data_IF_729627390482
#
_entry.id   IF_729627390482
#
_cell.length_a   1.000
_cell.length_b   1.000
_cell.length_c   1.000
_cell.angle_alpha   90.00
_cell.angle_beta   90.00
_cell.angle_gamma   90.00
#
_symmetry.space_group_name_H-M   'P 1'
#
loop_
_entity.id
_entity.type
_entity.pdbx_description
1 polymer ?
2 polymer ?
3 branched ?
4 non-polymer ?
5 non-polymer ?
6 non-polymer ?
7 non-polymer ?
8 water ?
#
# COMPACT_ATOMS: atom_id res chain seq x y z
N UNK A 2 -6.79 32.72 3.22
CA UNK A 2 -5.61 31.97 3.63
C UNK A 2 -5.87 31.01 4.79
N UNK A 3 -5.67 29.73 4.46
CA UNK A 3 -6.38 28.65 5.13
C UNK A 3 -5.74 27.98 6.34
N UNK A 4 -4.45 28.22 6.59
CA UNK A 4 -3.75 27.41 7.56
C UNK A 4 -2.62 28.27 8.12
N UNK A 5 -1.77 27.75 9.00
CA UNK A 5 -0.60 28.50 9.35
C UNK A 5 0.65 27.71 9.06
N UNK A 6 1.73 28.37 8.64
CA UNK A 6 2.88 27.63 8.20
C UNK A 6 4.16 27.96 8.94
N UNK A 7 5.14 27.07 8.80
CA UNK A 7 6.36 27.09 9.58
C UNK A 7 7.49 26.57 8.74
N UNK A 8 8.70 26.58 9.29
CA UNK A 8 9.83 26.07 8.50
C UNK A 8 9.67 24.59 8.06
N UNK A 9 9.30 23.70 8.99
CA UNK A 9 8.99 22.31 8.61
C UNK A 9 7.57 21.77 8.44
N UNK A 10 6.54 22.62 8.53
CA UNK A 10 5.16 22.10 8.53
C UNK A 10 4.12 23.04 7.88
N UNK A 11 2.89 22.53 7.78
CA UNK A 11 1.74 23.34 7.51
C UNK A 11 0.59 22.86 8.39
N UNK A 12 0.10 23.70 9.29
CA UNK A 12 -1.06 23.32 10.08
C UNK A 12 -2.33 23.77 9.38
N UNK A 13 -3.26 22.84 9.15
CA UNK A 13 -4.51 23.17 8.45
C UNK A 13 -5.49 23.96 9.31
N UNK A 14 -5.07 25.07 9.90
CA UNK A 14 -5.96 25.84 10.73
C UNK A 14 -5.52 27.29 10.74
N UNK A 15 -6.44 28.26 10.89
CA UNK A 15 -6.00 29.66 10.88
C UNK A 15 -5.48 30.19 12.24
N UNK A 16 -4.39 30.95 12.20
CA UNK A 16 -3.80 31.53 13.43
C UNK A 16 -4.34 32.90 13.79
N UNK A 17 -5.36 33.33 13.07
CA UNK A 17 -6.03 34.57 13.37
C UNK A 17 -6.42 34.65 14.86
N UNK A 18 -6.67 33.51 15.50
CA UNK A 18 -6.92 33.53 16.95
C UNK A 18 -5.66 33.36 17.80
N UNK A 19 -4.49 33.25 17.17
CA UNK A 19 -3.25 33.07 17.88
C UNK A 19 -3.01 31.74 18.59
N UNK A 20 -3.93 30.76 18.44
CA UNK A 20 -3.85 29.46 19.15
C UNK A 20 -2.93 28.37 18.56
N UNK A 21 -2.62 28.50 17.28
CA UNK A 21 -1.88 27.47 16.57
C UNK A 21 -0.44 27.32 17.03
N UNK A 22 -0.04 26.06 17.26
CA UNK A 22 1.33 25.72 17.65
C UNK A 22 1.98 24.77 16.65
N UNK A 23 3.32 24.70 16.69
CA UNK A 23 4.11 23.72 15.97
C UNK A 23 3.59 22.33 16.30
N UNK A 24 3.34 21.52 15.26
CA UNK A 24 2.93 20.11 15.45
C UNK A 24 4.07 19.26 16.06
N UNK A 25 5.29 19.78 16.02
CA UNK A 25 6.44 19.20 16.69
C UNK A 25 6.59 19.63 18.16
N UNK A 26 5.69 20.49 18.64
CA UNK A 26 5.82 21.13 19.96
C UNK A 26 4.67 20.89 20.95
N UNK A 27 3.46 21.29 20.60
CA UNK A 27 2.33 21.11 21.51
C UNK A 27 1.10 20.51 20.81
N UNK A 28 0.15 19.96 21.59
CA UNK A 28 -1.12 19.42 21.07
C UNK A 28 -1.91 20.31 20.12
N UNK A 29 -2.53 19.60 19.17
CA UNK A 29 -3.34 20.12 18.08
C UNK A 29 -4.86 20.20 18.35
N UNK A 30 -5.28 20.06 19.60
CA UNK A 30 -6.69 19.90 19.94
C UNK A 30 -7.60 20.99 19.41
N UNK A 31 -7.03 22.06 18.90
CA UNK A 31 -7.82 22.98 18.07
C UNK A 31 -8.15 22.48 16.63
N UNK A 32 -7.30 21.62 16.07
CA UNK A 32 -7.59 20.96 14.79
C UNK A 32 -8.77 20.01 14.96
N UNK A 33 -8.75 19.24 16.04
CA UNK A 33 -9.82 18.29 16.34
C UNK A 33 -9.91 18.01 17.83
N UNK A 34 -11.10 17.65 18.32
CA UNK A 34 -11.34 17.35 19.72
C UNK A 34 -10.38 16.24 20.16
N UNK A 35 -10.11 16.13 21.46
CA UNK A 35 -9.21 15.03 21.82
C UNK A 35 -9.79 13.63 21.55
N UNK A 36 -11.09 13.40 21.73
CA UNK A 36 -11.66 12.07 21.50
C UNK A 36 -11.40 11.61 20.08
N UNK A 37 -11.41 12.53 19.14
CA UNK A 37 -11.05 12.23 17.78
C UNK A 37 -9.57 11.85 17.67
N UNK A 38 -8.74 12.29 18.61
CA UNK A 38 -7.35 11.85 18.60
C UNK A 38 -7.25 10.41 19.12
N UNK A 39 -8.12 10.10 20.07
CA UNK A 39 -8.26 8.77 20.63
C UNK A 39 -8.77 7.74 19.61
N UNK A 40 -9.73 8.19 18.79
CA UNK A 40 -10.34 7.41 17.75
C UNK A 40 -9.33 7.10 16.72
N UNK A 41 -8.53 8.10 16.39
CA UNK A 41 -7.47 7.88 15.44
C UNK A 41 -6.57 6.81 16.00
N UNK A 42 -6.26 6.92 17.30
CA UNK A 42 -5.43 5.94 18.01
C UNK A 42 -6.13 4.59 18.05
N UNK A 43 -7.40 4.57 18.42
CA UNK A 43 -8.19 3.36 18.28
C UNK A 43 -8.04 2.76 16.87
N UNK A 44 -8.17 3.57 15.83
CA UNK A 44 -7.99 3.01 14.51
C UNK A 44 -6.58 2.41 14.35
N UNK A 45 -5.55 3.15 14.72
CA UNK A 45 -4.20 2.60 14.65
C UNK A 45 -4.09 1.28 15.45
N UNK A 46 -4.84 1.18 16.56
CA UNK A 46 -4.86 -0.04 17.35
C UNK A 46 -5.40 -1.25 16.52
N UNK A 47 -6.56 -1.05 15.91
CA UNK A 47 -7.18 -2.03 15.03
C UNK A 47 -6.18 -2.56 14.01
N UNK A 48 -5.48 -1.66 13.34
CA UNK A 48 -4.65 -2.05 12.21
C UNK A 48 -3.44 -2.82 12.66
N UNK A 49 -2.97 -2.57 13.88
CA UNK A 49 -1.83 -3.32 14.42
C UNK A 49 -2.32 -4.70 14.86
N UNK A 50 -3.44 -4.70 15.58
CA UNK A 50 -4.03 -5.90 16.12
C UNK A 50 -4.38 -6.89 15.02
N UNK A 51 -4.98 -6.42 13.92
CA UNK A 51 -5.16 -7.24 12.73
C UNK A 51 -3.90 -7.31 11.84
N UNK A 52 -3.25 -6.18 11.60
CA UNK A 52 -2.20 -6.17 10.61
C UNK A 52 -1.01 -7.03 10.92
N UNK A 53 -0.61 -7.06 12.19
CA UNK A 53 0.56 -7.82 12.62
C UNK A 53 0.39 -9.34 12.59
N UNK A 54 -0.67 -9.86 13.24
CA UNK A 54 -0.76 -11.33 13.22
C UNK A 54 -0.81 -11.83 11.80
N UNK A 55 -1.66 -11.23 10.99
CA UNK A 55 -1.92 -11.85 9.71
C UNK A 55 -0.74 -11.68 8.78
N UNK A 56 0.02 -10.62 8.93
CA UNK A 56 1.19 -10.47 8.08
C UNK A 56 2.38 -11.23 8.55
N UNK A 57 2.50 -11.36 9.86
CA UNK A 57 3.62 -12.04 10.46
C UNK A 57 3.41 -13.54 10.26
N UNK A 58 2.18 -13.99 10.51
CA UNK A 58 1.81 -15.39 10.31
C UNK A 58 2.24 -15.86 8.93
N UNK A 59 1.99 -15.04 7.92
CA UNK A 59 2.50 -15.29 6.57
C UNK A 59 4.00 -15.61 6.51
N UNK A 60 4.84 -14.83 7.18
CA UNK A 60 6.27 -15.12 7.15
C UNK A 60 6.52 -16.41 7.89
N UNK A 61 5.79 -16.59 8.98
CA UNK A 61 6.04 -17.71 9.88
C UNK A 61 5.71 -19.03 9.20
N UNK A 62 4.49 -19.11 8.71
CA UNK A 62 3.97 -20.25 7.97
C UNK A 62 4.84 -20.61 6.74
N UNK A 63 5.47 -19.64 6.12
CA UNK A 63 6.37 -19.92 5.01
C UNK A 63 7.56 -20.70 5.54
N UNK A 64 8.06 -20.27 6.69
CA UNK A 64 9.16 -20.95 7.38
C UNK A 64 8.80 -22.43 7.71
N UNK A 65 7.56 -22.69 8.08
CA UNK A 65 7.10 -24.04 8.43
C UNK A 65 6.71 -24.99 7.29
N UNK A 66 6.39 -24.44 6.11
CA UNK A 66 5.91 -25.26 4.98
C UNK A 66 6.76 -25.15 3.73
N UNK A 67 7.43 -26.24 3.38
CA UNK A 67 8.39 -26.27 2.29
C UNK A 67 7.78 -25.95 0.94
N UNK A 68 6.52 -26.35 0.77
CA UNK A 68 5.83 -26.19 -0.48
C UNK A 68 5.56 -24.74 -0.79
N UNK A 69 5.65 -23.91 0.25
CA UNK A 69 5.46 -22.47 0.10
C UNK A 69 6.66 -21.70 -0.41
N UNK A 70 7.88 -22.22 -0.32
CA UNK A 70 8.94 -21.35 -0.70
C UNK A 70 9.28 -21.70 -2.11
N UNK A 71 8.79 -20.86 -3.01
CA UNK A 71 8.85 -21.09 -4.44
C UNK A 71 8.98 -19.67 -4.98
N UNK A 72 9.64 -19.53 -6.14
CA UNK A 72 9.87 -18.24 -6.81
C UNK A 72 8.61 -17.38 -6.99
N UNK A 73 7.47 -17.98 -7.29
CA UNK A 73 6.23 -17.22 -7.50
C UNK A 73 5.66 -16.67 -6.19
N UNK A 74 6.05 -17.27 -5.08
CA UNK A 74 5.63 -16.79 -3.77
C UNK A 74 6.53 -15.70 -3.18
N UNK A 75 7.71 -15.54 -3.76
CA UNK A 75 8.68 -14.55 -3.25
C UNK A 75 8.06 -13.15 -3.09
N UNK A 76 7.37 -12.69 -4.13
CA UNK A 76 6.73 -11.38 -4.12
C UNK A 76 5.59 -11.27 -3.11
N UNK A 77 4.89 -12.38 -2.86
CA UNK A 77 3.84 -12.42 -1.84
C UNK A 77 4.45 -12.23 -0.45
N UNK A 78 5.66 -12.73 -0.29
CA UNK A 78 6.36 -12.61 0.98
C UNK A 78 6.77 -11.15 1.14
N UNK A 79 7.29 -10.60 0.07
CA UNK A 79 7.65 -9.18 -0.02
C UNK A 79 6.51 -8.24 0.39
N UNK A 80 5.31 -8.56 -0.08
CA UNK A 80 4.08 -7.87 0.34
C UNK A 80 3.87 -7.90 1.88
N UNK A 81 4.12 -9.06 2.47
CA UNK A 81 4.02 -9.24 3.92
C UNK A 81 5.02 -8.39 4.73
N UNK A 82 6.26 -8.29 4.24
CA UNK A 82 7.32 -7.51 4.89
C UNK A 82 7.04 -6.01 4.75
N UNK A 83 6.63 -5.64 3.55
CA UNK A 83 6.12 -4.31 3.25
C UNK A 83 5.01 -3.94 4.22
N UNK A 84 4.00 -4.77 4.34
CA UNK A 84 2.94 -4.50 5.31
C UNK A 84 3.46 -4.35 6.73
N UNK A 85 4.55 -5.03 7.06
CA UNK A 85 5.07 -5.00 8.42
C UNK A 85 5.71 -3.64 8.70
N UNK A 86 6.49 -3.15 7.74
CA UNK A 86 7.02 -1.79 7.75
C UNK A 86 5.89 -0.79 8.02
N UNK A 87 4.80 -0.91 7.26
CA UNK A 87 3.61 -0.10 7.51
C UNK A 87 3.12 -0.26 8.96
N UNK A 88 3.13 -1.49 9.46
CA UNK A 88 2.63 -1.73 10.81
C UNK A 88 3.51 -1.07 11.91
N UNK A 89 4.82 -1.32 11.86
CA UNK A 89 5.75 -0.75 12.82
C UNK A 89 6.21 0.69 12.59
N UNK A 90 6.67 1.00 11.38
CA UNK A 90 7.21 2.33 11.13
C UNK A 90 6.13 3.41 11.02
N UNK A 91 4.88 2.98 11.02
CA UNK A 91 3.79 3.88 10.72
C UNK A 91 2.69 3.76 11.76
N UNK A 92 2.01 2.63 11.80
CA UNK A 92 0.82 2.46 12.63
C UNK A 92 1.08 2.69 14.12
N UNK A 93 2.19 2.15 14.63
CA UNK A 93 2.55 2.22 16.07
C UNK A 93 3.04 3.61 16.48
N UNK A 94 3.98 4.14 15.71
CA UNK A 94 4.39 5.52 15.80
C UNK A 94 3.16 6.44 15.82
N UNK A 95 2.24 6.24 14.90
CA UNK A 95 1.04 7.06 14.91
C UNK A 95 0.17 6.81 16.15
N UNK A 96 0.17 5.59 16.68
CA UNK A 96 -0.63 5.27 17.87
C UNK A 96 -0.10 6.09 19.03
N UNK A 97 1.21 6.14 19.05
CA UNK A 97 1.93 6.77 20.12
C UNK A 97 1.76 8.31 20.11
N UNK A 98 2.12 8.92 18.99
CA UNK A 98 2.01 10.36 18.77
C UNK A 98 0.57 10.84 18.78
N UNK A 99 -0.36 10.05 18.27
CA UNK A 99 -1.75 10.48 18.39
C UNK A 99 -2.13 10.74 19.87
N UNK A 100 -1.60 9.92 20.76
CA UNK A 100 -1.91 10.02 22.18
C UNK A 100 -1.31 11.25 22.93
N UNK A 101 -0.34 11.89 22.28
CA UNK A 101 0.15 13.20 22.63
C UNK A 101 -0.62 14.39 21.98
N UNK A 102 -1.39 14.11 20.93
CA UNK A 102 -2.02 15.16 20.15
C UNK A 102 -1.09 15.91 19.21
N UNK A 103 0.12 15.40 19.00
CA UNK A 103 1.05 16.00 18.02
C UNK A 103 2.26 15.11 17.71
N UNK A 104 3.14 15.51 16.78
CA UNK A 104 4.19 14.61 16.39
C UNK A 104 5.39 14.91 17.26
N UNK A 105 5.63 14.03 18.21
CA UNK A 105 6.49 14.36 19.34
C UNK A 105 7.91 14.03 19.01
N UNK A 106 8.14 13.53 17.82
CA UNK A 106 9.47 13.09 17.46
C UNK A 106 10.23 14.17 16.71
N UNK A 107 9.57 15.29 16.44
CA UNK A 107 10.20 16.41 15.76
C UNK A 107 10.45 16.21 14.26
N UNK A 108 11.09 17.19 13.62
CA UNK A 108 11.38 17.22 12.18
C UNK A 108 12.19 16.03 11.65
N UNK A 109 13.15 15.54 12.42
CA UNK A 109 13.93 14.37 12.02
C UNK A 109 13.17 13.07 12.27
N UNK A 110 12.32 13.09 13.29
CA UNK A 110 11.42 11.99 13.55
C UNK A 110 10.41 11.92 12.44
N UNK A 111 10.06 13.09 11.91
CA UNK A 111 9.13 13.20 10.80
C UNK A 111 9.68 12.57 9.51
N UNK A 112 10.92 12.91 9.19
CA UNK A 112 11.59 12.34 8.02
C UNK A 112 11.68 10.82 8.03
N UNK A 113 12.15 10.28 9.17
CA UNK A 113 12.26 8.85 9.37
C UNK A 113 10.92 8.18 9.29
N UNK A 114 9.99 8.61 10.15
CA UNK A 114 8.70 7.96 10.22
C UNK A 114 8.01 8.09 8.89
N UNK A 115 8.21 9.22 8.22
CA UNK A 115 7.62 9.43 6.91
C UNK A 115 8.27 8.56 5.85
N UNK A 116 9.60 8.45 5.89
CA UNK A 116 10.32 7.62 4.94
C UNK A 116 9.88 6.15 5.04
N UNK A 117 9.87 5.61 6.24
CA UNK A 117 9.51 4.20 6.41
C UNK A 117 8.05 3.92 6.10
N UNK A 118 7.16 4.79 6.57
CA UNK A 118 5.74 4.67 6.24
C UNK A 118 5.51 4.70 4.72
N UNK A 119 6.27 5.55 4.03
CA UNK A 119 6.17 5.66 2.58
C UNK A 119 6.85 4.45 1.91
N UNK A 120 8.04 4.09 2.37
CA UNK A 120 8.74 2.94 1.80
C UNK A 120 7.89 1.67 1.88
N UNK A 121 7.17 1.51 2.98
CA UNK A 121 6.40 0.30 3.22
C UNK A 121 5.23 0.11 2.27
N UNK A 122 4.37 1.11 2.20
CA UNK A 122 3.22 1.07 1.32
C UNK A 122 3.55 1.15 -0.16
N UNK A 123 4.74 1.65 -0.47
CA UNK A 123 5.18 1.72 -1.84
C UNK A 123 5.75 0.38 -2.32
N UNK A 124 6.48 -0.31 -1.45
CA UNK A 124 6.92 -1.68 -1.72
C UNK A 124 5.70 -2.57 -1.92
N UNK A 125 4.73 -2.42 -1.01
CA UNK A 125 3.47 -3.11 -1.11
C UNK A 125 2.80 -2.83 -2.47
N UNK A 126 2.74 -1.56 -2.86
CA UNK A 126 2.16 -1.17 -4.15
C UNK A 126 2.85 -1.86 -5.31
N UNK A 127 4.16 -1.69 -5.41
CA UNK A 127 4.88 -2.26 -6.55
C UNK A 127 4.89 -3.79 -6.51
N UNK A 128 4.76 -4.34 -5.31
CA UNK A 128 4.56 -5.77 -5.17
C UNK A 128 3.31 -6.20 -5.91
N UNK A 129 2.21 -5.50 -5.66
CA UNK A 129 0.97 -5.77 -6.39
C UNK A 129 1.15 -5.63 -7.92
N UNK A 130 1.97 -4.69 -8.34
CA UNK A 130 2.28 -4.56 -9.75
C UNK A 130 3.09 -5.75 -10.25
N UNK A 131 4.24 -6.01 -9.62
CA UNK A 131 5.12 -7.12 -10.03
C UNK A 131 4.43 -8.48 -10.10
N UNK A 132 3.64 -8.78 -9.07
CA UNK A 132 2.85 -9.98 -9.03
C UNK A 132 2.06 -10.13 -10.31
N UNK A 133 1.32 -9.10 -10.66
CA UNK A 133 0.50 -9.10 -11.88
C UNK A 133 1.32 -9.36 -13.14
N UNK A 134 2.46 -8.69 -13.26
CA UNK A 134 3.35 -8.88 -14.42
C UNK A 134 3.74 -10.34 -14.55
N UNK A 135 4.19 -10.93 -13.44
CA UNK A 135 4.58 -12.33 -13.40
C UNK A 135 3.44 -13.27 -13.79
N UNK A 136 2.30 -13.11 -13.14
CA UNK A 136 1.14 -13.92 -13.46
C UNK A 136 0.75 -13.79 -14.93
N UNK A 137 0.89 -12.58 -15.46
CA UNK A 137 0.69 -12.37 -16.89
C UNK A 137 1.72 -13.20 -17.67
N UNK A 138 3.01 -12.98 -17.41
CA UNK A 138 4.08 -13.75 -18.05
C UNK A 138 3.88 -15.28 -17.98
N UNK A 139 3.59 -15.80 -16.79
CA UNK A 139 3.52 -17.24 -16.57
C UNK A 139 2.26 -17.86 -17.18
N UNK A 140 1.10 -17.26 -16.95
CA UNK A 140 -0.15 -17.79 -17.48
C UNK A 140 -0.38 -17.44 -18.95
N UNK A 141 -0.08 -16.23 -19.38
CA UNK A 141 -0.39 -15.85 -20.75
C UNK A 141 0.68 -16.26 -21.76
N UNK A 142 1.81 -16.75 -21.27
CA UNK A 142 2.92 -17.16 -22.13
C UNK A 142 3.24 -16.21 -23.30
N UNK A 143 3.45 -14.91 -23.01
CA UNK A 143 3.67 -13.91 -24.07
C UNK A 143 5.03 -14.05 -24.74
N UNK A 144 5.97 -14.64 -24.01
CA UNK A 144 7.29 -14.95 -24.52
C UNK A 144 7.28 -16.43 -24.86
N UNK A 145 8.01 -16.81 -25.92
CA UNK A 145 8.08 -18.23 -26.26
C UNK A 145 9.19 -18.91 -25.46
N UNK A 146 8.93 -20.15 -25.06
CA UNK A 146 9.96 -21.03 -24.49
C UNK A 146 10.62 -20.45 -23.25
N UNK A 147 9.88 -19.62 -22.51
CA UNK A 147 10.39 -18.95 -21.32
C UNK A 147 9.79 -19.52 -20.03
N UNK A 148 10.65 -19.89 -19.10
CA UNK A 148 10.18 -20.43 -17.82
C UNK A 148 10.66 -19.57 -16.66
N UNK A 149 9.70 -19.16 -15.84
CA UNK A 149 9.94 -18.27 -14.70
C UNK A 149 10.56 -19.06 -13.56
N UNK A 150 11.58 -18.48 -12.93
CA UNK A 150 12.39 -19.20 -11.97
C UNK A 150 13.01 -18.30 -10.93
N UNK A 151 13.83 -18.88 -10.07
CA UNK A 151 14.37 -18.17 -8.92
C UNK A 151 14.99 -16.82 -9.26
N UNK A 152 15.76 -16.74 -10.34
CA UNK A 152 16.49 -15.51 -10.65
C UNK A 152 15.63 -14.36 -11.13
N UNK A 153 14.45 -14.66 -11.67
CA UNK A 153 13.50 -13.64 -12.08
C UNK A 153 12.77 -13.14 -10.86
N UNK A 154 12.40 -14.07 -9.99
CA UNK A 154 11.68 -13.75 -8.77
C UNK A 154 12.46 -12.81 -7.85
N UNK A 155 13.77 -12.97 -7.81
CA UNK A 155 14.62 -12.05 -7.05
C UNK A 155 14.49 -10.64 -7.64
N UNK A 156 14.75 -10.49 -8.94
CA UNK A 156 14.70 -9.20 -9.59
C UNK A 156 13.37 -8.49 -9.37
N UNK A 157 12.27 -9.24 -9.50
CA UNK A 157 10.94 -8.70 -9.24
C UNK A 157 10.85 -8.06 -7.86
N UNK A 158 11.31 -8.79 -6.85
CA UNK A 158 11.44 -8.25 -5.49
C UNK A 158 12.33 -7.01 -5.47
N UNK A 159 13.54 -7.11 -6.02
CA UNK A 159 14.51 -6.02 -6.03
C UNK A 159 13.95 -4.80 -6.74
N UNK A 160 13.27 -5.04 -7.86
CA UNK A 160 12.64 -3.97 -8.64
C UNK A 160 11.63 -3.14 -7.85
N UNK A 161 10.93 -3.76 -6.90
CA UNK A 161 9.97 -3.05 -6.05
C UNK A 161 10.69 -2.14 -5.03
N UNK A 162 11.90 -2.53 -4.63
CA UNK A 162 12.69 -1.73 -3.70
C UNK A 162 13.27 -0.51 -4.40
N UNK A 163 13.72 -0.69 -5.63
CA UNK A 163 14.24 0.42 -6.44
C UNK A 163 13.09 1.38 -6.74
N UNK A 164 11.94 0.84 -7.11
CA UNK A 164 10.77 1.69 -7.32
C UNK A 164 10.35 2.42 -6.04
N UNK A 165 10.32 1.71 -4.91
CA UNK A 165 9.90 2.33 -3.66
C UNK A 165 10.88 3.40 -3.16
N UNK A 166 12.17 3.19 -3.38
CA UNK A 166 13.17 4.20 -3.02
C UNK A 166 13.04 5.39 -3.96
N UNK A 167 12.70 5.12 -5.22
CA UNK A 167 12.52 6.15 -6.22
C UNK A 167 11.36 7.08 -5.87
N UNK A 168 10.56 6.64 -4.92
CA UNK A 168 9.44 7.41 -4.40
C UNK A 168 9.75 8.05 -3.02
N UNK A 169 10.02 7.20 -2.03
CA UNK A 169 10.36 7.61 -0.66
C UNK A 169 11.66 8.42 -0.46
N UNK A 170 12.74 8.04 -1.15
CA UNK A 170 14.03 8.72 -0.99
C UNK A 170 14.09 10.22 -1.36
N UNK A 171 13.50 10.64 -2.51
CA UNK A 171 13.60 12.06 -2.91
C UNK A 171 13.20 13.14 -1.88
N UNK A 172 12.08 12.98 -1.14
CA UNK A 172 11.77 14.02 -0.15
C UNK A 172 12.84 14.18 0.94
N UNK A 173 13.59 13.13 1.24
CA UNK A 173 14.69 13.25 2.19
C UNK A 173 15.74 14.20 1.62
N UNK A 174 15.87 14.18 0.30
CA UNK A 174 16.82 15.06 -0.39
C UNK A 174 16.41 16.40 -1.05
N UNK A 175 15.18 16.85 -0.86
CA UNK A 175 14.82 18.14 -1.42
C UNK A 175 13.84 18.15 -2.57
N UNK A 176 13.48 16.97 -3.06
CA UNK A 176 12.35 16.84 -3.98
C UNK A 176 11.11 16.34 -3.22
N UNK A 177 10.14 17.24 -3.15
CA UNK A 177 9.15 17.39 -2.07
C UNK A 177 9.78 17.41 -0.67
N UNK A 178 9.05 16.91 0.33
CA UNK A 178 9.48 16.92 1.73
C UNK A 178 8.59 16.00 2.60
N UNK A 179 9.04 15.60 3.79
CA UNK A 179 8.08 15.01 4.74
C UNK A 179 7.60 16.02 5.76
N UNK A 180 6.29 16.12 5.95
CA UNK A 180 5.75 17.04 6.95
C UNK A 180 4.59 16.36 7.65
N UNK A 181 4.28 16.75 8.91
CA UNK A 181 3.09 16.19 9.54
C UNK A 181 1.90 16.41 8.62
N UNK A 182 0.95 15.48 8.58
CA UNK A 182 -0.21 15.66 7.73
C UNK A 182 -1.48 15.46 8.53
N UNK A 183 -2.60 15.98 8.01
CA UNK A 183 -3.89 15.73 8.61
C UNK A 183 -3.97 16.34 9.99
N UNK A 184 -4.16 15.47 10.97
CA UNK A 184 -4.22 15.85 12.37
C UNK A 184 -2.80 16.02 12.95
N UNK A 185 -1.83 15.91 12.04
CA UNK A 185 -0.41 16.20 12.28
C UNK A 185 0.22 15.22 13.24
N UNK A 186 -0.37 14.04 13.35
CA UNK A 186 0.21 12.99 14.18
C UNK A 186 1.11 12.05 13.41
N UNK A 187 1.06 12.16 12.08
CA UNK A 187 1.82 11.25 11.25
C UNK A 187 2.37 12.04 10.08
N UNK A 188 3.52 11.62 9.55
CA UNK A 188 4.16 12.35 8.47
C UNK A 188 4.07 11.65 7.11
N UNK A 189 3.92 12.43 6.04
CA UNK A 189 3.76 11.92 4.69
C UNK A 189 4.32 12.90 3.66
N UNK A 190 4.22 12.55 2.39
CA UNK A 190 4.77 13.38 1.33
C UNK A 190 3.93 14.64 1.28
N UNK A 191 4.54 15.79 0.99
CA UNK A 191 3.71 16.97 0.87
C UNK A 191 3.33 17.08 -0.60
N UNK A 192 2.11 16.67 -0.88
CA UNK A 192 1.53 16.81 -2.21
C UNK A 192 0.54 17.97 -2.24
N UNK A 193 0.20 18.51 -1.07
CA UNK A 193 -0.89 19.48 -1.00
C UNK A 193 -0.47 20.94 -0.93
N UNK A 194 0.83 21.19 -0.86
CA UNK A 194 1.34 22.53 -0.60
C UNK A 194 2.32 22.88 -1.70
N UNK A 195 2.25 24.14 -2.18
CA UNK A 195 3.06 24.46 -3.36
C UNK A 195 4.41 24.96 -2.95
N UNK A 196 5.23 24.13 -2.32
CA UNK A 196 6.38 24.68 -1.65
C UNK A 196 7.50 24.64 -2.67
N UNK A 197 7.87 25.81 -3.18
CA UNK A 197 8.62 25.88 -4.41
C UNK A 197 10.09 25.59 -4.17
N UNK A 198 10.47 25.66 -2.90
CA UNK A 198 11.86 25.50 -2.52
C UNK A 198 12.26 24.05 -2.77
N UNK A 199 11.33 23.14 -2.49
CA UNK A 199 11.50 21.69 -2.73
C UNK A 199 10.91 21.13 -4.04
N UNK A 200 10.28 22.00 -4.84
CA UNK A 200 9.65 21.60 -6.10
C UNK A 200 8.52 20.60 -5.93
N UNK A 201 7.67 20.84 -4.95
CA UNK A 201 6.57 19.95 -4.64
C UNK A 201 5.66 19.62 -5.81
N UNK A 202 5.56 20.53 -6.76
CA UNK A 202 4.63 20.34 -7.85
C UNK A 202 5.11 19.32 -8.90
N UNK A 203 6.38 19.40 -9.28
CA UNK A 203 6.89 18.49 -10.28
C UNK A 203 6.93 17.08 -9.70
N UNK A 204 7.05 16.99 -8.38
CA UNK A 204 7.06 15.70 -7.69
C UNK A 204 5.67 15.06 -7.64
N UNK A 205 4.63 15.84 -7.33
CA UNK A 205 3.29 15.29 -7.30
C UNK A 205 2.83 14.82 -8.70
N UNK A 206 3.36 15.43 -9.76
CA UNK A 206 3.04 14.94 -11.10
C UNK A 206 3.76 13.62 -11.33
N UNK A 207 5.06 13.63 -11.06
CA UNK A 207 5.87 12.42 -11.14
C UNK A 207 5.35 11.29 -10.26
N UNK A 208 4.81 11.62 -9.09
CA UNK A 208 4.12 10.64 -8.26
C UNK A 208 2.88 10.13 -8.97
N UNK A 209 2.09 11.06 -9.47
CA UNK A 209 0.79 10.74 -10.04
C UNK A 209 0.95 9.84 -11.25
N UNK A 210 1.97 10.11 -12.05
CA UNK A 210 2.21 9.36 -13.27
C UNK A 210 2.93 8.06 -12.96
N UNK A 211 4.20 8.15 -12.55
CA UNK A 211 5.02 6.96 -12.31
C UNK A 211 4.51 6.02 -11.21
N UNK A 212 4.08 6.55 -10.08
CA UNK A 212 3.64 5.70 -8.96
C UNK A 212 2.14 5.48 -8.85
N UNK A 213 1.39 6.04 -9.78
CA UNK A 213 -0.04 5.74 -9.83
C UNK A 213 -0.53 5.25 -11.20
N UNK A 214 -0.42 6.09 -12.23
CA UNK A 214 -0.86 5.74 -13.58
C UNK A 214 -0.15 4.49 -14.15
N UNK A 215 1.18 4.48 -14.16
CA UNK A 215 1.90 3.26 -14.55
C UNK A 215 1.36 2.03 -13.79
N UNK A 216 1.37 2.02 -12.43
CA UNK A 216 0.78 0.88 -11.73
C UNK A 216 -0.65 0.52 -12.17
N UNK A 217 -1.49 1.53 -12.35
CA UNK A 217 -2.88 1.29 -12.71
C UNK A 217 -2.98 0.66 -14.08
N UNK A 218 -2.15 1.12 -14.99
CA UNK A 218 -2.21 0.64 -16.38
C UNK A 218 -1.70 -0.79 -16.48
N UNK A 219 -0.50 -1.03 -15.96
CA UNK A 219 0.10 -2.36 -15.90
C UNK A 219 -0.84 -3.40 -15.26
N UNK A 220 -1.33 -3.11 -14.06
CA UNK A 220 -2.30 -3.97 -13.38
C UNK A 220 -3.57 -4.24 -14.18
N UNK A 221 -4.07 -3.25 -14.92
CA UNK A 221 -5.26 -3.52 -15.73
C UNK A 221 -4.92 -4.37 -16.94
N UNK A 222 -3.83 -4.02 -17.61
CA UNK A 222 -3.42 -4.76 -18.80
C UNK A 222 -3.15 -6.21 -18.48
N UNK A 223 -2.20 -6.44 -17.55
CA UNK A 223 -1.81 -7.77 -17.15
C UNK A 223 -2.99 -8.65 -16.75
N UNK A 224 -3.80 -8.18 -15.81
CA UNK A 224 -4.96 -8.97 -15.41
C UNK A 224 -6.02 -9.01 -16.50
N UNK A 225 -6.05 -8.00 -17.36
CA UNK A 225 -6.96 -8.00 -18.48
C UNK A 225 -6.65 -9.15 -19.43
N UNK A 226 -5.40 -9.22 -19.86
CA UNK A 226 -4.90 -10.32 -20.69
C UNK A 226 -5.18 -11.69 -20.07
N UNK A 227 -5.08 -11.79 -18.75
CA UNK A 227 -5.29 -13.05 -18.05
C UNK A 227 -6.74 -13.50 -18.12
N UNK A 228 -7.66 -12.59 -17.81
CA UNK A 228 -9.07 -12.92 -17.85
C UNK A 228 -9.48 -13.18 -19.30
N UNK A 229 -8.64 -12.73 -20.23
CA UNK A 229 -8.85 -13.07 -21.63
C UNK A 229 -8.37 -14.49 -21.88
N UNK A 230 -7.08 -14.72 -21.71
CA UNK A 230 -6.43 -16.01 -21.90
C UNK A 230 -7.20 -17.17 -21.24
N UNK A 231 -7.73 -16.94 -20.06
CA UNK A 231 -8.44 -17.98 -19.32
C UNK A 231 -9.87 -18.19 -19.79
N UNK A 232 -10.50 -17.12 -20.29
CA UNK A 232 -11.86 -17.23 -20.82
C UNK A 232 -11.84 -17.90 -22.21
N UNK A 233 -10.77 -17.62 -22.94
CA UNK A 233 -10.49 -18.22 -24.22
C UNK A 233 -10.35 -19.73 -24.08
N UNK A 234 -9.42 -20.13 -23.21
CA UNK A 234 -9.15 -21.53 -22.89
C UNK A 234 -10.39 -22.32 -22.49
N UNK A 235 -11.23 -21.75 -21.63
CA UNK A 235 -12.44 -22.43 -21.22
C UNK A 235 -13.42 -22.62 -22.38
N UNK A 236 -13.49 -21.65 -23.29
CA UNK A 236 -14.45 -21.71 -24.40
C UNK A 236 -14.05 -22.75 -25.44
N UNK A 237 -12.75 -22.97 -25.55
CA UNK A 237 -12.13 -24.00 -26.38
C UNK A 237 -12.10 -25.38 -25.66
N UNK A 238 -12.20 -25.32 -24.34
CA UNK A 238 -12.30 -26.50 -23.44
C UNK A 238 -13.63 -27.05 -22.87
N UNK A 239 -14.79 -26.58 -23.32
CA UNK A 239 -16.02 -26.78 -22.53
C UNK A 239 -16.38 -28.18 -21.96
N UNK A 240 -15.85 -29.23 -22.57
CA UNK A 240 -16.01 -30.60 -22.05
C UNK A 240 -15.41 -30.78 -20.64
N UNK A 241 -14.58 -29.81 -20.22
CA UNK A 241 -14.00 -29.83 -18.89
C UNK A 241 -14.72 -28.89 -17.93
N UNK A 242 -15.42 -29.45 -16.95
CA UNK A 242 -16.11 -28.65 -15.93
C UNK A 242 -15.13 -27.90 -15.00
N UNK A 243 -13.98 -28.53 -14.77
CA UNK A 243 -12.95 -27.93 -13.93
C UNK A 243 -12.34 -26.69 -14.58
N UNK A 244 -12.07 -26.75 -15.88
CA UNK A 244 -11.57 -25.59 -16.60
C UNK A 244 -12.64 -24.48 -16.61
N UNK A 245 -13.90 -24.89 -16.46
CA UNK A 245 -14.99 -23.92 -16.46
C UNK A 245 -14.99 -23.20 -15.13
N UNK A 246 -14.90 -23.97 -14.04
CA UNK A 246 -14.76 -23.46 -12.68
C UNK A 246 -13.60 -22.50 -12.56
N UNK A 247 -12.45 -22.89 -13.11
CA UNK A 247 -11.23 -22.11 -13.01
C UNK A 247 -11.38 -20.70 -13.58
N UNK A 248 -11.95 -20.63 -14.77
CA UNK A 248 -12.13 -19.37 -15.46
C UNK A 248 -13.10 -18.49 -14.67
N UNK A 249 -14.00 -19.12 -13.93
CA UNK A 249 -14.93 -18.39 -13.10
C UNK A 249 -14.29 -17.82 -11.81
N UNK A 250 -13.43 -18.59 -11.15
CA UNK A 250 -12.78 -18.08 -9.93
C UNK A 250 -11.67 -17.08 -10.24
N UNK A 251 -10.96 -17.30 -11.33
CA UNK A 251 -9.90 -16.37 -11.72
C UNK A 251 -10.48 -15.00 -12.05
N UNK A 252 -11.66 -14.97 -12.67
CA UNK A 252 -12.28 -13.70 -13.00
C UNK A 252 -12.72 -12.98 -11.73
N UNK A 253 -13.43 -13.69 -10.86
CA UNK A 253 -13.89 -13.11 -9.60
C UNK A 253 -12.70 -12.54 -8.85
N UNK A 254 -11.64 -13.33 -8.78
CA UNK A 254 -10.41 -12.89 -8.13
C UNK A 254 -9.80 -11.64 -8.74
N UNK A 255 -9.80 -11.55 -10.06
CA UNK A 255 -9.28 -10.36 -10.73
C UNK A 255 -10.16 -9.12 -10.48
N UNK A 256 -11.46 -9.33 -10.31
CA UNK A 256 -12.35 -8.23 -9.99
C UNK A 256 -12.05 -7.71 -8.57
N UNK A 257 -11.95 -8.63 -7.61
CA UNK A 257 -11.52 -8.30 -6.25
C UNK A 257 -10.17 -7.60 -6.22
N UNK A 258 -9.17 -8.13 -6.92
CA UNK A 258 -7.86 -7.51 -6.91
C UNK A 258 -7.86 -6.12 -7.50
N UNK A 259 -8.70 -5.92 -8.51
CA UNK A 259 -8.71 -4.65 -9.22
C UNK A 259 -9.49 -3.57 -8.45
N UNK A 260 -10.64 -3.95 -7.91
CA UNK A 260 -11.42 -3.08 -7.03
C UNK A 260 -10.63 -2.69 -5.77
N UNK A 261 -9.94 -3.68 -5.19
CA UNK A 261 -9.14 -3.47 -3.99
C UNK A 261 -8.02 -2.48 -4.22
N UNK A 262 -7.37 -2.56 -5.38
CA UNK A 262 -6.32 -1.62 -5.70
C UNK A 262 -6.87 -0.20 -5.82
N UNK A 263 -8.09 -0.09 -6.34
CA UNK A 263 -8.67 1.22 -6.55
C UNK A 263 -9.05 1.79 -5.20
N UNK A 264 -9.72 1.00 -4.37
CA UNK A 264 -10.13 1.49 -3.04
C UNK A 264 -8.92 2.00 -2.24
N UNK A 265 -7.74 1.44 -2.50
CA UNK A 265 -6.55 1.91 -1.84
C UNK A 265 -5.90 3.19 -2.38
N UNK A 266 -5.63 3.26 -3.68
CA UNK A 266 -4.96 4.45 -4.23
C UNK A 266 -5.83 5.52 -4.87
N UNK A 267 -7.12 5.25 -5.04
CA UNK A 267 -7.96 6.22 -5.71
C UNK A 267 -8.20 7.48 -4.86
N UNK A 268 -8.50 7.32 -3.56
CA UNK A 268 -8.69 8.53 -2.76
C UNK A 268 -7.43 9.39 -2.73
N UNK A 269 -6.28 8.77 -2.56
CA UNK A 269 -5.05 9.53 -2.56
C UNK A 269 -4.81 10.19 -3.91
N UNK A 270 -5.24 9.51 -4.97
CA UNK A 270 -5.11 10.05 -6.31
C UNK A 270 -6.12 11.17 -6.55
N UNK A 271 -7.39 10.92 -6.20
CA UNK A 271 -8.47 11.85 -6.45
C UNK A 271 -8.32 13.16 -5.70
N UNK A 272 -7.80 13.04 -4.49
CA UNK A 272 -7.52 14.16 -3.61
C UNK A 272 -6.29 14.94 -4.08
N UNK A 273 -5.17 14.25 -4.32
CA UNK A 273 -3.98 14.92 -4.88
C UNK A 273 -4.30 15.68 -6.16
N UNK A 274 -5.13 15.09 -7.02
CA UNK A 274 -5.51 15.71 -8.29
C UNK A 274 -6.38 16.93 -8.05
N UNK A 275 -7.39 16.78 -7.20
CA UNK A 275 -8.33 17.85 -6.90
C UNK A 275 -7.65 19.05 -6.26
N UNK A 276 -6.68 18.80 -5.40
CA UNK A 276 -5.97 19.89 -4.73
C UNK A 276 -5.06 20.61 -5.73
N UNK A 277 -4.52 19.84 -6.66
CA UNK A 277 -3.59 20.38 -7.64
C UNK A 277 -4.30 21.36 -8.57
N UNK A 278 -5.50 20.98 -9.02
CA UNK A 278 -6.28 21.82 -9.90
C UNK A 278 -7.26 22.76 -9.19
N UNK A 279 -7.43 22.53 -7.89
CA UNK A 279 -8.20 23.40 -6.98
C UNK A 279 -7.45 24.43 -6.13
N UNK A 280 -6.20 24.70 -6.47
CA UNK A 280 -5.23 25.25 -5.53
C UNK A 280 -5.71 26.39 -4.59
N UNK A 281 -6.33 27.48 -5.06
CA UNK A 281 -7.04 28.23 -4.05
C UNK A 281 -8.22 27.39 -3.64
N UNK A 282 -8.20 26.95 -2.38
CA UNK A 282 -9.27 26.22 -1.68
C UNK A 282 -8.65 25.78 -0.37
N UNK A 283 -9.48 25.43 0.60
CA UNK A 283 -9.00 25.09 1.93
C UNK A 283 -9.41 23.69 2.29
N UNK A 284 -8.43 22.87 2.67
CA UNK A 284 -8.65 21.46 2.97
C UNK A 284 -8.36 21.11 4.44
N UNK A 285 -9.41 20.77 5.18
CA UNK A 285 -9.29 20.46 6.61
C UNK A 285 -8.46 19.24 7.00
N UNK A 286 -8.06 19.17 8.28
CA UNK A 286 -7.21 18.07 8.76
C UNK A 286 -7.83 16.67 8.64
N UNK A 287 -9.10 16.50 8.98
CA UNK A 287 -9.81 15.22 8.86
C UNK A 287 -9.97 14.75 7.39
N UNK A 288 -10.33 15.68 6.51
CA UNK A 288 -10.42 15.43 5.08
C UNK A 288 -9.11 14.89 4.49
N UNK A 289 -7.98 15.39 4.99
CA UNK A 289 -6.67 14.93 4.54
C UNK A 289 -6.30 13.58 5.17
N UNK A 290 -7.05 13.27 6.22
CA UNK A 290 -6.95 12.03 6.94
C UNK A 290 -7.64 10.84 6.21
N UNK A 291 -8.69 11.15 5.42
CA UNK A 291 -9.51 10.17 4.68
C UNK A 291 -8.77 9.26 3.66
N UNK A 292 -8.04 9.86 2.69
CA UNK A 292 -7.36 9.01 1.70
C UNK A 292 -6.26 8.17 2.36
N UNK A 293 -5.80 8.64 3.51
CA UNK A 293 -4.84 7.94 4.38
C UNK A 293 -5.48 6.76 5.13
N UNK A 294 -6.68 6.95 5.67
CA UNK A 294 -7.48 5.85 6.22
C UNK A 294 -7.53 4.67 5.25
N UNK A 295 -7.83 4.99 3.98
CA UNK A 295 -7.97 4.02 2.88
C UNK A 295 -6.68 3.27 2.51
N UNK A 296 -5.61 4.02 2.25
CA UNK A 296 -4.34 3.40 1.89
C UNK A 296 -3.68 2.58 3.02
N UNK A 297 -3.95 2.95 4.26
CA UNK A 297 -3.32 2.27 5.39
C UNK A 297 -3.96 0.93 5.72
N UNK A 298 -5.29 0.85 5.63
CA UNK A 298 -6.05 -0.39 5.88
C UNK A 298 -5.72 -1.55 4.90
N UNK A 299 -5.05 -1.19 3.80
CA UNK A 299 -4.59 -2.15 2.82
C UNK A 299 -3.64 -3.13 3.48
N UNK A 300 -2.94 -2.65 4.50
CA UNK A 300 -2.01 -3.48 5.26
C UNK A 300 -2.74 -4.65 5.94
N UNK A 301 -4.07 -4.57 6.00
CA UNK A 301 -4.93 -5.66 6.45
C UNK A 301 -5.60 -6.41 5.28
N UNK A 302 -6.39 -5.70 4.46
CA UNK A 302 -7.11 -6.33 3.33
C UNK A 302 -6.27 -6.92 2.19
N UNK A 303 -5.14 -6.31 1.87
CA UNK A 303 -4.21 -6.94 0.94
C UNK A 303 -3.77 -8.35 1.32
N UNK A 304 -3.21 -8.54 2.52
CA UNK A 304 -2.87 -9.95 2.72
C UNK A 304 -4.09 -10.89 2.87
N UNK A 305 -5.27 -10.40 3.21
CA UNK A 305 -6.45 -11.24 3.19
C UNK A 305 -6.79 -11.67 1.76
N UNK A 306 -6.81 -10.71 0.83
CA UNK A 306 -7.05 -11.03 -0.58
C UNK A 306 -5.90 -11.86 -1.14
N UNK A 307 -4.67 -11.34 -1.03
CA UNK A 307 -3.50 -11.97 -1.64
C UNK A 307 -2.81 -13.12 -0.88
N UNK A 308 -3.23 -13.42 0.35
CA UNK A 308 -2.57 -14.48 1.08
C UNK A 308 -3.60 -15.48 1.62
N UNK A 309 -4.49 -15.01 2.50
CA UNK A 309 -5.48 -15.91 3.08
C UNK A 309 -6.42 -16.52 2.06
N UNK A 310 -6.62 -15.84 0.94
CA UNK A 310 -7.55 -16.31 -0.08
C UNK A 310 -6.82 -17.15 -1.12
N UNK A 311 -5.50 -17.17 -1.04
CA UNK A 311 -4.65 -18.05 -1.83
C UNK A 311 -4.72 -19.44 -1.19
N UNK A 312 -5.12 -20.43 -1.98
CA UNK A 312 -5.44 -21.78 -1.50
C UNK A 312 -4.31 -22.44 -0.71
N UNK A 313 -3.10 -22.34 -1.25
CA UNK A 313 -1.95 -22.99 -0.64
C UNK A 313 -1.60 -22.36 0.70
N UNK A 314 -1.50 -21.03 0.70
CA UNK A 314 -1.22 -20.30 1.93
C UNK A 314 -2.25 -20.57 3.02
N UNK A 315 -3.53 -20.41 2.67
CA UNK A 315 -4.59 -20.66 3.65
C UNK A 315 -4.51 -22.02 4.35
N UNK A 316 -4.20 -23.09 3.59
CA UNK A 316 -4.10 -24.47 4.11
C UNK A 316 -3.01 -24.64 5.15
N UNK A 317 -1.80 -24.29 4.75
CA UNK A 317 -0.68 -24.18 5.70
C UNK A 317 -0.97 -23.32 6.92
N UNK A 318 -1.75 -22.25 6.74
CA UNK A 318 -2.12 -21.42 7.87
C UNK A 318 -3.08 -22.12 8.82
N UNK A 319 -4.02 -22.87 8.27
CA UNK A 319 -5.01 -23.58 9.09
C UNK A 319 -4.35 -24.74 9.81
N UNK A 320 -3.34 -25.31 9.16
CA UNK A 320 -2.51 -26.35 9.74
C UNK A 320 -1.78 -25.80 10.96
N UNK A 321 -1.06 -24.70 10.75
CA UNK A 321 -0.28 -24.07 11.79
C UNK A 321 -1.11 -23.52 12.94
N UNK A 322 -2.28 -22.96 12.63
CA UNK A 322 -3.12 -22.37 13.68
C UNK A 322 -3.80 -23.44 14.50
N UNK A 323 -4.03 -24.56 13.83
CA UNK A 323 -4.76 -25.70 14.38
C UNK A 323 -3.90 -26.73 15.09
N UNK A 324 -2.66 -26.31 15.32
CA UNK A 324 -1.70 -27.04 16.14
C UNK A 324 -1.18 -28.32 15.47
N UNK A 325 -1.00 -28.19 14.15
CA UNK A 325 -0.21 -29.13 13.37
C UNK A 325 -1.04 -30.18 12.67
N UNK A 326 -2.23 -30.44 13.19
CA UNK A 326 -3.09 -31.42 12.56
C UNK A 326 -4.39 -30.78 12.12
N UNK A 327 -4.81 -31.17 10.91
CA UNK A 327 -5.88 -30.57 10.09
C UNK A 327 -5.28 -29.67 9.00
N UNK B 1 -4.27 -24.73 -18.75
CA UNK B 1 -3.66 -23.65 -17.99
C UNK B 1 -3.69 -23.93 -16.49
N UNK B 2 -4.57 -24.84 -16.07
CA UNK B 2 -4.89 -25.03 -14.66
C UNK B 2 -3.63 -25.28 -13.82
N UNK B 3 -2.63 -25.87 -14.46
CA UNK B 3 -1.37 -26.16 -13.81
C UNK B 3 -0.66 -24.85 -13.44
N UNK B 4 -0.60 -23.92 -14.38
CA UNK B 4 0.00 -22.58 -14.14
C UNK B 4 -0.87 -21.68 -13.26
N UNK B 5 -2.18 -21.85 -13.36
CA UNK B 5 -3.12 -21.17 -12.48
C UNK B 5 -2.91 -21.59 -11.04
N UNK B 6 -2.67 -22.89 -10.81
CA UNK B 6 -2.39 -23.43 -9.48
C UNK B 6 -1.11 -22.86 -8.90
N UNK B 7 -0.06 -22.82 -9.72
CA UNK B 7 1.24 -22.25 -9.33
C UNK B 7 1.15 -20.80 -8.83
N UNK B 8 0.19 -20.06 -9.37
CA UNK B 8 0.03 -18.63 -9.12
C UNK B 8 -0.96 -18.36 -7.98
N UNK B 9 -1.52 -19.44 -7.44
CA UNK B 9 -2.40 -19.31 -6.30
C UNK B 9 -3.74 -18.77 -6.69
N UNK B 10 -3.97 -18.70 -8.01
CA UNK B 10 -5.24 -18.20 -8.57
C UNK B 10 -6.37 -19.22 -8.64
N UNK B 11 -6.04 -20.51 -8.62
CA UNK B 11 -7.06 -21.56 -8.66
C UNK B 11 -6.56 -22.84 -8.00
#
# INVERSE_FOLDING_TARGET
XMCGTEGPNFYVPFSNKTGVVRSPFEAPQYYLAEPWQFSMLAAYMFLLIMLGFPINFLTLYVTVQHKKLRTPLNYILLNLAVADLFMVFGDFTTTLYTSLHGYFVFGPTGCNLEGFFATLGGEIALWSLVVLAIERYVVVCKPMSNFRFGENHAIMGVAFTWVMALACAAPPLVGWSRYIPEGMQCSCGIDYYTPHEETNNESFVIYMFVVHFIIPLIVIFFCYGQLVFTVKEAAAQQQESATTQKAEKEVTRMVIIMVIAFLICWLPYAGVAFYIFTHQGSCFGPIFMTIPAFFAKTSAVYNPVIYIMMNKQFRNCMVTTLCCGKNPLGDDEASTTVSKTETSQVAPA
ILENLKDCGLF
#
